data_IF_374735931165
#
_entry.id   IF_374735931165
#
_cell.length_a   1.000
_cell.length_b   1.000
_cell.length_c   1.000
_cell.angle_alpha   90.00
_cell.angle_beta   90.00
_cell.angle_gamma   90.00
#
_symmetry.space_group_name_H-M   'P 1'
#
loop_
_entity.id
_entity.type
_entity.pdbx_description
1 polymer ?
#
# COMPACT_ATOMS: atom_id res chain seq x y z
N UNK A 1 14.81 -0.50 -6.49
CA UNK A 1 13.82 -1.76 -7.15
C UNK A 1 12.52 -1.53 -6.01
N UNK A 2 11.83 -0.01 -6.24
CA UNK A 2 10.34 0.11 -5.68
C UNK A 2 9.49 -1.77 -5.81
N UNK A 3 9.27 -2.88 -5.09
CA UNK A 3 8.41 -3.37 -4.79
C UNK A 3 7.13 -2.99 -5.20
N UNK A 4 6.28 -2.61 -5.50
CA UNK A 4 4.61 -2.32 -6.53
C UNK A 4 4.01 -3.04 -5.20
N UNK A 5 3.55 -2.45 -3.91
CA UNK A 5 3.41 -3.12 -2.83
C UNK A 5 1.66 -2.57 -3.02
N UNK A 6 1.21 -4.13 -3.53
CA UNK A 6 -0.52 -3.71 -3.53
C UNK A 6 -1.24 -3.53 -1.95
N UNK A 7 -1.75 -2.55 -2.13
CA UNK A 7 -2.24 -2.34 -0.55
C UNK A 7 -3.42 -3.18 -0.25
N UNK A 8 -3.81 -3.93 0.85
CA UNK A 8 -4.74 -4.79 1.03
C UNK A 8 -6.14 -4.04 1.33
N UNK A 9 -7.25 -5.09 0.65
CA UNK A 9 -8.44 -4.20 0.49
C UNK A 9 -9.02 -3.42 1.39
N UNK A 10 -9.74 -2.52 1.98
CA UNK A 10 -10.33 -1.67 2.51
C UNK A 10 -10.98 -2.70 3.50
N UNK A 11 -12.26 -3.92 3.22
CA UNK A 11 -12.62 -4.55 3.95
C UNK A 11 -11.02 -5.30 4.96
N UNK A 12 -10.25 -5.99 4.04
CA UNK A 12 -9.29 -7.05 4.75
C UNK A 12 -8.73 -5.77 5.53
N UNK A 13 -7.90 -4.64 5.36
CA UNK A 13 -7.84 -4.03 6.47
C UNK A 13 -8.63 -3.69 8.00
N UNK A 14 -9.86 -3.45 7.56
CA UNK A 14 -10.66 -3.31 8.69
C UNK A 14 -10.63 -4.47 9.38
N UNK A 15 -10.58 -5.18 8.95
CA UNK A 15 -10.71 -6.78 9.75
C UNK A 15 -9.78 -6.83 10.23
N UNK A 16 -8.62 -6.64 10.01
CA UNK A 16 -7.20 -6.09 10.91
C UNK A 16 -7.08 -5.33 12.10
N UNK A 17 -7.48 -4.59 11.64
CA UNK A 17 -7.78 -3.33 12.72
C UNK A 17 -9.09 -3.78 14.20
N UNK A 18 -9.62 -4.41 13.26
CA UNK A 18 -10.85 -5.06 14.31
C UNK A 18 -10.14 -5.85 15.60
N UNK A 19 -9.22 -7.01 14.89
CA UNK A 19 -8.45 -7.51 15.70
C UNK A 19 -7.63 -6.71 16.67
N UNK A 20 -6.95 -6.12 16.33
CA UNK A 20 -5.94 -5.06 17.08
C UNK A 20 -6.63 -4.32 17.98
N UNK A 21 -8.22 -4.12 18.18
CA UNK A 21 -8.70 -3.19 19.00
C UNK A 21 -9.46 -3.91 20.17
N UNK A 22 -9.66 -5.75 19.75
CA UNK A 22 -9.91 -6.37 20.56
C UNK A 22 -8.95 -6.68 21.36
N UNK A 23 -7.57 -6.99 20.88
CA UNK A 23 -6.19 -6.92 21.65
C UNK A 23 -6.40 -5.69 22.52
N UNK A 24 -6.54 -4.73 22.79
CA UNK A 24 -6.67 -3.35 23.35
C UNK A 24 -5.36 -2.95 22.91
N UNK A 25 -5.06 -2.22 21.84
CA UNK A 25 -3.93 -1.70 21.12
C UNK A 25 -4.31 0.02 21.37
N UNK A 26 -3.32 0.74 21.42
CA UNK A 26 -4.25 2.06 21.17
C UNK A 26 -4.64 2.56 19.96
N UNK A 27 -5.61 3.46 19.89
CA UNK A 27 -6.09 4.06 18.83
C UNK A 27 -4.66 4.92 18.10
N UNK A 28 -4.08 5.21 18.30
CA UNK A 28 -2.41 5.91 17.81
C UNK A 28 -1.70 4.07 16.85
N UNK A 29 -1.57 3.37 17.74
CA UNK A 29 -1.17 2.15 17.07
C UNK A 29 -2.21 1.49 15.98
N UNK A 30 -2.99 1.62 16.14
CA UNK A 30 -4.33 1.44 15.30
C UNK A 30 -4.12 2.31 13.54
N UNK A 31 -4.13 3.25 14.19
CA UNK A 31 -3.89 4.69 13.15
C UNK A 31 -2.29 4.23 12.33
N UNK A 32 -1.75 4.05 13.12
CA UNK A 32 0.30 3.48 12.37
C UNK A 32 -0.12 2.10 11.54
N UNK A 33 -0.58 1.42 12.07
CA UNK A 33 -0.87 0.38 11.42
C UNK A 33 -1.74 0.52 10.42
N UNK A 34 -2.99 0.94 10.38
CA UNK A 34 -3.81 1.30 9.08
C UNK A 34 -3.06 1.85 8.02
N UNK A 35 -2.34 3.02 7.98
CA UNK A 35 -1.24 3.83 7.35
C UNK A 35 -0.74 3.01 6.70
N UNK A 36 -0.01 2.09 7.77
CA UNK A 36 1.30 1.25 7.07
C UNK A 36 0.20 0.09 5.91
N UNK A 37 -0.62 -0.33 6.31
CA UNK A 37 -1.49 -1.19 5.32
C UNK A 37 -1.81 -0.64 4.01
N UNK A 38 -2.31 0.39 4.32
CA UNK A 38 -2.86 1.31 3.37
C UNK A 38 -2.03 1.89 2.13
N UNK A 39 -0.64 1.97 2.86
CA UNK A 39 1.01 2.03 2.01
C UNK A 39 1.20 0.50 1.54
N UNK A 40 0.69 -0.29 1.73
CA UNK A 40 1.15 -2.04 1.26
C UNK A 40 2.03 -2.65 2.11
N UNK A 41 2.31 -2.05 2.98
CA UNK A 41 3.24 -3.48 4.12
C UNK A 41 2.75 -4.73 4.42
N UNK A 42 3.30 -5.36 4.42
CA UNK A 42 2.77 -6.80 4.67
C UNK A 42 2.43 -6.94 6.16
N UNK A 43 1.91 -8.74 6.10
CA UNK A 43 1.52 -8.24 7.59
C UNK A 43 2.67 -8.98 8.64
N UNK A 44 3.78 -9.52 7.84
CA UNK A 44 4.73 -9.61 8.56
C UNK A 44 5.70 -8.92 8.55
N UNK A 45 5.82 -7.85 8.00
CA UNK A 45 6.48 -6.45 8.24
C UNK A 45 6.01 -5.82 9.32
N UNK A 46 4.44 -5.63 9.34
CA UNK A 46 3.80 -4.86 10.21
C UNK A 46 4.32 -5.99 11.33
N UNK A 47 4.10 -6.71 11.86
CA UNK A 47 4.69 -7.87 13.16
C UNK A 47 5.93 -7.48 13.37
N UNK A 48 6.87 -7.26 12.92
CA UNK A 48 8.10 -6.62 13.13
C UNK A 48 8.12 -5.46 14.48
N UNK A 49 7.16 -4.38 14.06
CA UNK A 49 7.32 -3.56 15.23
C UNK A 49 6.15 -3.49 16.33
N UNK A 50 5.29 -4.22 15.85
CA UNK A 50 3.76 -4.53 16.47
C UNK A 50 4.30 -5.31 17.97
N UNK A 51 4.44 -4.82 18.81
CA UNK A 51 4.77 -5.57 19.96
C UNK A 51 4.75 -4.70 21.12
N UNK A 52 3.94 -5.37 22.33
CA UNK A 52 3.40 -4.16 22.94
C UNK A 52 4.60 -3.81 24.13
N UNK A 53 6.14 -4.42 24.15
CA UNK A 53 6.81 -4.02 24.70
C UNK A 53 7.78 -2.17 24.40
N UNK A 54 7.24 -2.28 23.21
CA UNK A 54 7.26 -0.91 22.40
C UNK A 54 6.32 0.50 22.89
N UNK A 55 7.02 1.45 23.01
CA UNK A 55 5.74 2.48 22.44
C UNK A 55 5.66 3.17 21.59
N UNK A 56 4.41 4.09 20.89
CA UNK A 56 4.28 4.40 19.94
C UNK A 56 5.16 5.42 19.21
N UNK A 57 6.31 5.76 19.61
CA UNK A 57 7.17 6.37 18.87
C UNK A 57 8.67 5.65 18.34
N UNK A 58 8.32 4.50 19.16
CA UNK A 58 9.48 3.71 18.52
C UNK A 58 8.63 2.27 17.49
N UNK A 59 7.51 2.29 17.83
CA UNK A 59 6.86 1.37 16.59
C UNK A 59 6.74 2.74 15.30
N UNK A 60 6.66 3.71 15.35
CA UNK A 60 6.38 4.76 14.20
C UNK A 60 8.04 4.59 13.69
N UNK A 61 8.94 5.00 14.39
CA UNK A 61 10.66 4.63 13.57
C UNK A 61 10.51 2.94 13.33
N UNK A 62 10.31 2.26 13.76
CA UNK A 62 10.14 1.31 13.03
C UNK A 62 9.59 1.06 11.67
N UNK A 63 8.36 1.25 11.82
CA UNK A 63 7.46 1.48 10.49
C UNK A 63 8.36 2.50 9.48
N UNK A 64 8.51 3.38 9.94
CA UNK A 64 9.50 4.75 9.02
C UNK A 64 10.77 3.67 8.41
N UNK A 65 11.56 3.22 8.95
CA UNK A 65 12.57 2.31 8.41
C UNK A 65 12.06 1.18 7.48
N UNK A 66 10.30 0.61 7.19
CA UNK A 66 10.11 -0.11 6.60
C UNK A 66 9.56 0.37 5.13
N UNK A 67 9.02 1.67 5.62
CA UNK A 67 8.84 2.47 4.20
C UNK A 67 10.53 2.45 3.75
N UNK A 68 11.05 3.07 4.15
CA UNK A 68 12.39 3.60 3.60
C UNK A 68 13.23 2.48 3.11
N UNK A 69 12.91 1.12 2.81
CA UNK A 69 13.38 -0.26 2.19
C UNK A 69 14.71 -0.30 2.99
N UNK A 70 14.90 0.17 4.53
CA UNK A 70 15.84 -0.17 5.28
C UNK A 70 16.28 -1.59 5.69
N UNK A 71 17.39 -2.10 4.99
CA UNK A 71 18.02 -3.97 5.03
C UNK A 71 17.28 -4.11 6.76
N UNK A 72 17.06 -5.53 6.25
CA UNK A 72 16.70 -6.20 7.62
C UNK A 72 17.83 -6.41 8.97
N UNK A 73 19.11 -6.25 8.60
CA UNK A 73 20.06 -6.52 9.22
C UNK A 73 20.21 -4.87 10.38
N UNK A 74 20.08 -3.80 9.51
CA UNK A 74 19.81 -2.68 10.19
C UNK A 74 18.73 -2.62 10.83
N UNK A 75 17.64 -3.07 10.79
CA UNK A 75 16.47 -3.46 11.25
C UNK A 75 16.85 -3.78 12.67
N UNK A 76 16.85 -5.44 12.29
CA UNK A 76 17.43 -5.74 14.04
C UNK A 76 18.48 -5.06 14.68
N UNK A 77 19.18 -4.18 14.39
CA UNK A 77 19.92 -3.16 15.42
C UNK A 77 19.06 -2.19 15.57
N UNK A 78 18.21 -1.40 15.04
CA UNK A 78 17.03 -0.49 15.93
C UNK A 78 16.46 -1.15 16.20
N UNK A 79 15.58 -2.14 16.59
CA UNK A 79 14.94 -2.79 17.07
C UNK A 79 14.97 -3.29 18.38
N UNK A 80 16.78 -2.96 18.93
CA UNK A 80 16.62 -3.80 20.27
C UNK A 80 16.22 -2.54 21.70
N UNK A 81 15.09 -3.24 22.03
CA UNK A 81 14.53 -2.37 23.33
C UNK A 81 15.10 -1.86 24.46
N UNK A 82 16.76 -2.25 24.34
CA UNK A 82 17.50 -1.84 25.50
C UNK A 82 18.00 -0.22 24.81
N UNK A 83 17.31 0.43 23.51
CA UNK A 83 17.91 1.58 23.10
C UNK A 83 16.66 2.88 23.15
N UNK A 84 16.93 3.43 23.72
CA UNK A 84 16.12 4.62 23.62
C UNK A 84 15.18 5.57 22.07
N UNK A 85 13.88 5.64 21.67
CA UNK A 85 13.39 6.59 21.08
C UNK A 85 14.67 6.86 19.94
N UNK A 86 15.21 8.22 21.16
CA UNK A 86 16.34 8.96 20.09
C UNK A 86 17.59 8.23 19.83
N UNK A 87 17.91 6.84 19.82
CA UNK A 87 18.79 6.54 19.68
C UNK A 87 18.47 5.57 18.34
N UNK A 88 17.36 4.82 18.44
CA UNK A 88 16.93 4.53 17.33
C UNK A 88 17.14 5.79 15.76
N UNK A 89 16.17 6.73 16.51
CA UNK A 89 15.83 7.45 15.17
C UNK A 89 17.13 8.02 15.17
N UNK A 90 18.55 8.13 15.77
CA UNK A 90 19.75 8.87 15.42
C UNK A 90 20.22 7.36 14.36
N UNK A 91 19.82 6.40 14.71
CA UNK A 91 20.79 5.36 13.74
C UNK A 91 20.17 5.35 12.53
N UNK A 92 18.87 5.60 12.31
CA UNK A 92 18.25 5.58 11.30
C UNK A 92 18.81 6.81 10.49
N UNK A 93 18.88 7.93 10.83
CA UNK A 93 19.46 9.26 10.21
C UNK A 93 21.20 8.96 9.94
N UNK A 94 21.54 8.23 10.68
CA UNK A 94 23.45 7.98 10.13
C UNK A 94 23.13 6.61 9.28
N UNK A 95 22.71 6.03 9.21
CA UNK A 95 22.09 4.97 7.77
C UNK A 95 22.06 5.83 6.63
N UNK A 96 20.79 6.62 6.77
CA UNK A 96 20.39 8.19 5.54
C UNK A 96 21.50 8.36 5.05
N UNK A 97 22.60 9.02 5.89
CA UNK A 97 24.04 9.73 5.34
C UNK A 97 24.91 8.78 5.31
N UNK A 98 24.63 7.30 5.20
CA UNK A 98 25.51 6.40 4.26
C UNK A 98 26.68 5.94 5.15
N UNK A 99 26.46 5.71 6.71
CA UNK A 99 27.48 5.62 7.61
C UNK A 99 27.13 4.03 7.44
N UNK A 100 28.35 3.39 7.48
CA UNK A 100 28.53 2.17 7.91
C UNK A 100 27.85 1.02 9.00
N UNK A 101 26.99 0.36 8.59
CA UNK A 101 26.21 -0.45 9.73
C UNK A 101 26.86 -1.16 10.73
N UNK A 102 28.13 -1.28 10.67
CA UNK A 102 28.85 -1.72 11.86
C UNK A 102 28.82 -0.82 12.34
N UNK A 103 29.99 0.38 12.41
CA UNK A 103 29.91 1.69 13.04
C UNK A 103 28.39 1.91 13.66
N UNK A 104 27.42 2.21 12.75
CA UNK A 104 26.29 2.26 13.42
C UNK A 104 26.16 1.42 15.02
N UNK A 105 26.41 0.08 14.43
CA UNK A 105 26.23 -0.62 15.99
C UNK A 105 27.08 -0.94 17.09
N UNK A 106 28.12 -0.55 16.51
CA UNK A 106 29.81 -0.01 17.65
C UNK A 106 29.10 1.07 18.38
N UNK A 107 28.91 2.41 17.69
CA UNK A 107 28.28 3.33 18.58
C UNK A 107 27.46 3.47 19.61
N UNK A 108 26.12 2.35 18.89
CA UNK A 108 24.78 2.05 19.51
C UNK A 108 25.07 1.32 20.93
N UNK A 109 25.75 0.06 20.65
CA UNK A 109 26.44 -1.04 22.01
C UNK A 109 27.29 -0.21 22.89
N UNK A 110 28.09 1.22 22.80
CA UNK A 110 28.51 1.77 23.71
C UNK A 110 27.73 2.66 24.92
N UNK A 111 26.30 2.14 23.77
CA UNK A 111 25.03 2.80 24.69
C UNK A 111 25.87 4.49 25.74
N UNK A 112 25.94 5.38 24.74
CA UNK A 112 26.49 6.51 24.85
C UNK A 112 25.75 7.32 24.46
N UNK A 113 25.85 8.96 25.27
CA UNK A 113 24.54 9.98 24.79
C UNK A 113 24.18 9.94 23.75
N UNK A 114 22.96 11.00 22.76
CA UNK A 114 22.68 11.26 21.92
C UNK A 114 23.74 12.44 21.32
N UNK A 115 24.40 13.13 22.25
CA UNK A 115 24.97 14.19 21.91
C UNK A 115 26.36 13.48 21.37
N UNK A 116 27.23 12.33 22.16
CA UNK A 116 28.39 11.88 22.20
C UNK A 116 28.20 10.77 20.34
N UNK A 117 26.91 10.44 20.27
CA UNK A 117 26.79 10.08 19.17
C UNK A 117 26.52 10.72 18.10
N UNK A 118 26.52 11.75 18.06
CA UNK A 118 26.16 13.09 16.72
C UNK A 118 27.83 13.67 16.81
N UNK A 119 28.94 13.51 17.72
CA UNK A 119 29.79 14.12 17.78
C UNK A 119 31.13 13.05 17.44
N UNK A 120 30.25 11.29 17.43
CA UNK A 120 30.84 10.50 16.76
C UNK A 120 30.72 10.04 14.89
N UNK A 121 29.31 10.68 14.97
CA UNK A 121 29.01 11.06 13.40
C UNK A 121 29.92 12.08 12.93
N UNK A 122 29.97 13.12 13.47
CA UNK A 122 30.95 14.31 12.65
C UNK A 122 32.56 13.45 12.32
N UNK A 123 32.84 12.76 13.60
CA UNK A 123 34.33 12.31 13.18
C UNK A 123 34.79 11.34 12.35
N UNK A 124 33.61 10.54 12.37
CA UNK A 124 33.77 9.39 10.60
C UNK A 124 33.24 10.11 9.86
N UNK A 125 32.24 11.11 9.47
CA UNK A 125 32.01 12.02 8.10
C UNK A 125 33.38 12.82 8.04
N UNK A 126 33.91 13.39 8.62
CA UNK A 126 35.39 13.90 8.74
C UNK A 126 36.13 13.02 8.28
N UNK A 127 36.88 11.80 8.53
CA UNK A 127 37.36 10.38 8.16
C UNK A 127 37.09 10.01 6.90
N UNK A 128 36.04 9.96 6.47
CA UNK A 128 35.25 9.75 5.32
C UNK A 128 35.34 10.97 4.19
N UNK A 129 35.36 12.07 4.72
CA UNK A 129 35.78 13.20 3.76
C UNK A 129 37.56 13.16 3.72
N UNK A 130 38.23 13.19 4.73
CA UNK A 130 39.89 12.96 4.70
C UNK A 130 40.01 11.99 3.76
N UNK A 131 39.43 10.20 3.81
CA UNK A 131 39.77 9.08 2.88
C UNK A 131 39.50 9.64 1.47
N UNK A 132 38.07 10.43 1.50
CA UNK A 132 37.70 10.69 -0.38
C UNK A 132 38.52 12.02 -0.41
N UNK A 133 39.29 12.57 0.07
CA UNK A 133 40.21 13.75 -0.15
C UNK A 133 41.48 13.26 -0.30
N UNK A 134 41.82 12.00 0.23
CA UNK A 134 43.71 11.33 0.30
C UNK A 134 43.75 10.23 -0.97
N UNK A 135 42.40 9.61 -1.36
CA UNK A 135 42.48 9.15 -2.35
C UNK A 135 43.58 9.80 -3.80
N UNK A 136 44.60 9.00 -3.67
CA UNK A 136 45.47 9.70 -5.17
C UNK A 136 44.34 8.94 -6.38
N UNK A 137 43.96 10.10 -7.35
CA UNK A 137 43.91 10.00 -8.52
C UNK A 137 44.21 9.05 -9.51
N UNK A 138 44.97 7.66 -8.86
CA UNK A 138 45.45 6.83 -9.79
C UNK A 138 45.01 5.49 -9.06
N UNK A 139 43.87 5.03 -9.44
CA UNK A 139 44.05 3.66 -9.75
C UNK A 139 43.21 3.24 -11.01
N UNK A 140 43.59 3.41 -12.04
CA UNK A 140 43.09 3.04 -12.93
C UNK A 140 41.15 2.21 -12.58
N UNK A 141 41.54 1.55 -12.15
CA UNK A 141 40.14 0.80 -11.54
C UNK A 141 39.05 1.25 -10.64
N UNK A 142 39.86 1.99 -9.82
CA UNK A 142 38.88 3.02 -9.36
C UNK A 142 38.06 3.94 -10.22
N UNK A 143 38.76 4.77 -10.93
CA UNK A 143 38.19 5.40 -12.41
C UNK A 143 37.09 4.67 -12.97
N UNK A 144 37.66 3.34 -13.47
CA UNK A 144 36.72 2.27 -14.20
C UNK A 144 35.06 2.05 -13.13
N UNK A 145 35.55 2.08 -11.90
CA UNK A 145 34.41 2.08 -11.30
C UNK A 145 33.49 2.86 -11.00
N UNK A 146 34.50 4.49 -10.71
CA UNK A 146 33.60 5.95 -10.83
C UNK A 146 32.68 5.75 -12.04
N UNK A 147 33.30 5.98 -13.16
CA UNK A 147 33.01 5.91 -14.42
C UNK A 147 31.94 4.67 -14.75
N UNK A 148 31.59 3.84 -14.15
CA UNK A 148 30.38 2.32 -14.29
C UNK A 148 29.49 3.02 -12.85
N UNK A 149 29.78 4.07 -11.93
CA UNK A 149 29.29 4.26 -11.08
C UNK A 149 28.45 5.42 -11.95
N UNK A 150 28.58 6.31 -12.12
CA UNK A 150 28.52 7.51 -12.99
C UNK A 150 27.26 6.94 -13.74
N UNK A 151 27.97 5.89 -14.75
CA UNK A 151 26.89 5.76 -16.09
C UNK A 151 25.56 4.67 -15.31
N UNK A 152 25.78 3.81 -14.33
CA UNK A 152 24.84 3.52 -13.90
C UNK A 152 23.44 4.64 -13.16
N UNK A 153 24.12 5.44 -12.79
CA UNK A 153 23.33 7.05 -12.26
C UNK A 153 22.91 7.57 -13.40
N UNK A 154 23.54 7.68 -14.54
CA UNK A 154 22.75 8.03 -15.31
C UNK A 154 21.62 7.01 -16.18
N UNK A 155 21.96 6.16 -16.20
CA UNK A 155 20.73 5.06 -16.06
C UNK A 155 19.61 5.41 -15.01
N UNK A 156 19.94 5.19 -14.11
CA UNK A 156 18.66 5.36 -13.14
C UNK A 156 18.09 7.36 -13.47
N UNK A 157 19.00 7.99 -13.80
CA UNK A 157 18.25 9.25 -13.67
C UNK A 157 17.29 9.10 -15.27
N UNK A 158 17.87 8.47 -15.89
CA UNK A 158 17.06 8.30 -17.64
C UNK A 158 15.51 8.01 -17.19
N UNK A 159 15.83 6.45 -16.72
CA UNK A 159 14.79 5.89 -15.62
C UNK A 159 13.53 6.79 -14.88
N UNK A 160 14.45 7.27 -13.96
CA UNK A 160 13.27 8.30 -13.17
C UNK A 160 12.99 9.07 -13.81
N UNK A 161 13.05 9.39 -15.01
CA UNK A 161 12.72 10.87 -15.93
C UNK A 161 11.65 9.49 -17.10
N UNK A 162 11.49 8.42 -17.12
CA UNK A 162 10.83 7.94 -17.69
C UNK A 162 9.56 7.76 -17.05
N UNK A 163 9.75 7.45 -15.63
CA UNK A 163 8.95 7.02 -14.40
C UNK A 163 8.26 8.43 -14.44
N UNK A 164 8.59 9.20 -14.33
CA UNK A 164 7.95 10.53 -13.80
C UNK A 164 7.40 10.51 -15.15
N UNK A 165 7.41 10.78 -16.35
CA UNK A 165 6.86 11.09 -17.32
C UNK A 165 5.27 10.14 -17.99
N UNK A 166 5.80 8.52 -17.05
CA UNK A 166 5.14 7.88 -17.40
C UNK A 166 3.97 7.69 -15.85
N UNK A 167 4.11 7.74 -14.77
CA UNK A 167 3.27 8.98 -13.75
C UNK A 167 2.27 9.99 -13.82
N UNK A 168 2.87 11.12 -15.03
CA UNK A 168 2.92 11.97 -15.32
C UNK A 168 1.20 11.40 -16.14
N UNK A 169 1.78 10.35 -16.99
CA UNK A 169 0.75 10.04 -18.20
C UNK A 169 -0.57 9.16 -16.87
N UNK A 170 0.33 8.39 -15.90
CA UNK A 170 -0.95 7.67 -15.05
C UNK A 170 -1.83 8.83 -14.14
N UNK A 171 -1.35 9.63 -14.08
CA UNK A 171 -2.04 10.97 -13.26
C UNK A 171 -3.06 11.80 -13.81
N UNK A 172 -2.97 11.59 -15.47
CA UNK A 172 -3.43 12.27 -16.56
C UNK A 172 -4.82 11.08 -16.79
N UNK A 173 -4.51 9.65 -16.68
CA UNK A 173 -5.78 8.21 -16.48
C UNK A 173 -6.42 8.96 -15.73
N UNK A 174 -5.60 8.65 -14.39
CA UNK A 174 -6.57 8.92 -12.98
C UNK A 174 -7.57 10.31 -13.09
N UNK A 175 -7.09 11.46 -13.50
CA UNK A 175 -7.76 12.59 -13.74
C UNK A 175 -8.95 11.98 -14.70
N UNK A 176 -9.01 11.33 -15.49
CA UNK A 176 -9.84 11.23 -16.17
C UNK A 176 -11.28 10.27 -15.73
N UNK A 177 -11.64 10.45 -14.32
CA UNK A 177 -12.56 10.33 -13.49
C UNK A 177 -14.27 10.82 -14.24
N UNK A 178 -14.16 11.00 -15.88
CA UNK A 178 -15.32 10.56 -16.57
C UNK A 178 -15.78 9.63 -16.41
N UNK A 179 -14.52 8.88 -16.59
CA UNK A 179 -15.51 7.31 -16.16
C UNK A 179 -16.32 6.77 -15.07
N UNK A 180 -16.10 7.27 -14.20
CA UNK A 180 -16.90 6.98 -13.33
C UNK A 180 -17.99 7.26 -13.14
N UNK A 181 -18.40 8.75 -13.59
CA UNK A 181 -19.85 9.26 -13.62
C UNK A 181 -20.60 8.53 -15.06
N UNK A 182 -20.22 7.73 -15.49
CA UNK A 182 -20.85 7.46 -17.01
C UNK A 182 -20.61 5.96 -16.68
N UNK A 183 -20.28 5.81 -15.71
CA UNK A 183 -19.93 4.07 -14.79
C UNK A 183 -21.49 4.01 -13.99
N UNK A 184 -21.36 5.00 -13.01
CA UNK A 184 -22.68 5.12 -12.15
C UNK A 184 -23.97 5.56 -13.24
N UNK A 185 -23.79 6.17 -14.10
CA UNK A 185 -24.71 6.79 -15.03
C UNK A 185 -25.60 5.32 -15.48
N UNK A 186 -24.59 4.98 -16.10
CA UNK A 186 -25.07 2.59 -16.92
C UNK A 186 -25.72 2.10 -15.83
N UNK A 187 -24.84 2.02 -14.95
CA UNK A 187 -25.43 1.19 -13.73
C UNK A 187 -26.59 1.63 -13.15
N UNK A 188 -26.97 3.07 -13.11
CA UNK A 188 -28.45 3.48 -12.27
C UNK A 188 -29.66 3.15 -14.02
N UNK A 189 -29.23 3.31 -14.79
CA UNK A 189 -29.72 3.26 -15.81
C UNK A 189 -30.24 1.50 -16.43
N UNK A 190 -29.11 0.80 -16.33
CA UNK A 190 -29.64 -0.60 -15.97
C UNK A 190 -30.49 -1.08 -14.73
N UNK A 191 -29.85 -0.42 -14.06
CA UNK A 191 -31.26 -0.74 -12.59
C UNK A 191 -32.94 -0.21 -13.19
N UNK A 192 -32.69 0.21 -13.31
CA UNK A 192 -34.70 1.40 -13.91
C UNK A 192 -35.07 0.33 -15.08
N UNK A 193 -34.40 -0.21 -15.84
CA UNK A 193 -34.49 -1.34 -17.14
C UNK A 193 -34.73 -2.24 -16.67
N UNK A 194 -33.89 -2.68 -15.51
CA UNK A 194 -33.95 -4.06 -14.65
C UNK A 194 -35.83 -4.38 -14.05
N UNK A 195 -36.02 -2.85 -13.42
CA UNK A 195 -37.56 -2.79 -12.58
C UNK A 195 -38.57 -2.70 -13.94
N UNK A 196 -37.97 -1.82 -15.12
CA UNK A 196 -39.33 -1.98 -15.93
C UNK A 196 -39.50 -3.45 -16.41
N UNK A 197 -38.64 -3.94 -16.88
CA UNK A 197 -38.64 -5.42 -17.58
C UNK A 197 -39.26 -6.04 -16.38
N UNK A 198 -39.29 -6.06 -14.86
CA UNK A 198 -39.96 -6.49 -14.19
C UNK A 198 -41.44 -6.54 -14.19
N UNK A 199 -41.66 -5.13 -14.38
CA UNK A 199 -43.42 -4.49 -14.12
C UNK A 199 -44.38 -4.94 -15.54
N UNK A 200 -43.24 -5.02 -16.44
CA UNK A 200 -43.79 -5.94 -17.83
C UNK A 200 -43.97 -7.15 -17.87
N UNK A 201 -42.81 -7.99 -17.24
CA UNK A 201 -43.42 -9.30 -16.88
C UNK A 201 -44.41 -9.83 -16.21
N UNK A 202 -44.61 -9.08 -14.98
CA UNK A 202 -45.78 -9.22 -14.12
C UNK A 202 -47.19 -8.95 -14.55
N UNK A 203 -47.08 -7.87 -15.45
CA UNK A 203 -48.18 -7.45 -16.41
C UNK A 203 -48.28 -8.32 -17.44
N UNK A 204 -47.50 -8.88 -18.63
CA UNK A 204 -47.56 -10.08 -19.43
C UNK A 204 -48.39 -11.44 -18.54
N UNK A 205 -47.18 -11.94 -17.44
CA UNK A 205 -48.72 -13.13 -17.22
C UNK A 205 -49.69 -12.76 -16.12
N UNK A 206 -49.95 -11.58 -15.86
CA UNK A 206 -51.39 -11.25 -15.67
C UNK A 206 -52.21 -11.44 -16.80
N UNK A 207 -51.84 -10.74 -18.41
CA UNK A 207 -52.77 -11.05 -19.39
C UNK A 207 -52.63 -12.39 -19.64
N UNK A 208 -51.63 -13.17 -19.88
CA UNK A 208 -51.24 -14.61 -19.98
C UNK A 208 -52.54 -15.32 -19.37
N UNK A 209 -52.44 -15.19 -17.95
CA UNK A 209 -53.69 -15.42 -16.73
C UNK A 209 -54.97 -15.11 -17.52
N UNK A 210 -55.15 -14.51 -18.24
CA UNK A 210 -56.38 -13.77 -18.62
C UNK A 210 -56.67 -14.22 -20.11
N UNK A 211 -56.13 -14.63 -20.67
CA UNK A 211 -56.16 -15.41 -21.99
C UNK A 211 -56.34 -16.79 -21.46
N UNK A 212 -55.50 -17.31 -20.80
CA UNK A 212 -56.09 -18.94 -20.56
C UNK A 212 -57.78 -18.92 -19.95
N UNK A 213 -57.98 -18.46 -19.28
CA UNK A 213 -59.02 -18.18 -18.55
C UNK A 213 -60.33 -17.93 -20.15
N UNK A 214 -60.06 -17.17 -20.79
CA UNK A 214 -61.06 -17.23 -21.50
C UNK A 214 -61.05 -17.85 -22.79
N UNK A 215 -59.76 -18.67 -22.96
CA UNK A 215 -59.54 -19.84 -23.66
C UNK A 215 -60.58 -21.12 -23.30
N UNK A 216 -60.44 -21.26 -21.88
CA UNK A 216 -61.32 -22.25 -21.12
C UNK A 216 -62.79 -22.04 -21.08
N UNK A 217 -63.79 -21.10 -21.60
CA UNK A 217 -64.57 -20.49 -21.49
C UNK A 217 -65.02 -20.87 -22.97
N UNK A 218 -64.26 -20.61 -24.11
CA UNK A 218 -64.67 -20.37 -25.16
C UNK A 218 -64.98 -22.11 -25.14
N UNK A 219 -63.90 -22.65 -24.83
CA UNK A 219 -63.88 -24.48 -25.18
C UNK A 219 -65.25 -25.08 -24.70
N UNK A 220 -65.65 -24.03 -23.40
CA UNK A 220 -66.88 -24.64 -22.56
C UNK A 220 -68.37 -24.58 -23.59
N UNK A 221 -67.92 -23.12 -24.00
CA UNK A 221 -69.21 -22.43 -24.84
C UNK A 221 -69.71 -23.55 -26.07
N UNK A 222 -68.17 -23.63 -26.65
CA UNK A 222 -68.10 -24.49 -28.20
C UNK A 222 -68.58 -26.05 -27.65
N UNK A 223 -68.32 -26.53 -26.62
CA UNK A 223 -68.94 -27.79 -25.82
C UNK A 223 -70.37 -27.84 -25.74
N UNK A 224 -71.14 -26.89 -25.31
CA UNK A 224 -72.65 -26.41 -25.12
C UNK A 224 -73.32 -26.39 -26.59
N UNK A 225 -72.82 -25.55 -27.31
CA UNK A 225 -73.33 -25.51 -28.46
C UNK A 225 -73.11 -26.76 -29.52
N UNK A 226 -72.35 -27.55 -29.49
CA UNK A 226 -72.30 -28.67 -30.07
C UNK A 226 -73.27 -29.68 -29.40
N UNK A 227 -73.75 -29.57 -28.30
CA UNK A 227 -74.63 -30.61 -27.64
C UNK A 227 -76.28 -29.81 -27.65
N UNK A 228 -76.60 -28.58 -28.15
CA UNK A 228 -77.31 -27.77 -28.56
C UNK A 228 -78.42 -28.23 -30.07
N UNK A 229 -77.02 -28.29 -30.96
CA UNK A 229 -76.79 -28.68 -32.00
C UNK A 229 -77.30 -29.67 -33.19
N UNK A 230 -76.83 -31.33 -31.86
CA UNK A 230 -77.79 -31.95 -31.93
C UNK A 230 -78.91 -32.18 -31.84
#
# INVERSE_FOLDING_TARGET
>A
MEENREPLSAIAIEKKLQLLRNKHFSEDTIALVKSDYEYGLKEEEISLYLNKSYDIEQMKILSECLHKDVPKDMIDIIKNTKYSVHQMQVSLEFYEKGVPVQTIKEVMDKGEKPITMRRLYEEVLEQLNKVKKQIPEESEYVKALISQMDEVVAKINHQNERYDALNKKLSEIETSKDDEGVRERLVKENQDKDALINSQQNELNKASSTIARLRDDIEKKDKEMKRMGD
#
